data_IF_426824651784
#
_entry.id   IF_426824651784
#
_cell.length_a   1.000
_cell.length_b   1.000
_cell.length_c   1.000
_cell.angle_alpha   90.00
_cell.angle_beta   90.00
_cell.angle_gamma   90.00
#
_symmetry.space_group_name_H-M   'P 1'
#
loop_
_entity.id
_entity.type
_entity.pdbx_description
1 polymer ?
#
# COMPACT_ATOMS: atom_id res chain seq x y z
N UNK A 1 1.94 63.64 41.97
CA UNK A 1 3.09 64.27 41.65
C UNK A 1 4.04 63.14 41.73
N UNK A 2 5.14 62.78 40.55
CA UNK A 2 5.58 61.75 40.78
C UNK A 2 6.81 61.58 41.82
N UNK A 3 6.96 60.27 41.93
CA UNK A 3 8.64 60.22 41.92
C UNK A 3 8.77 58.85 41.80
N UNK A 4 10.12 58.33 41.29
CA UNK A 4 10.75 57.83 41.17
C UNK A 4 11.69 57.16 42.59
N UNK A 5 12.14 56.34 42.98
CA UNK A 5 13.23 56.39 44.21
C UNK A 5 13.91 54.77 44.24
N UNK A 6 15.31 54.79 43.22
CA UNK A 6 16.26 54.00 43.32
C UNK A 6 16.89 53.85 44.20
N UNK A 7 16.99 52.27 44.74
CA UNK A 7 18.48 51.75 45.05
C UNK A 7 18.62 50.73 45.46
N UNK A 8 19.91 50.13 44.86
CA UNK A 8 20.10 48.54 45.01
C UNK A 8 20.90 48.33 46.54
N UNK A 9 21.00 47.11 46.59
CA UNK A 9 22.18 46.05 47.14
C UNK A 9 22.06 44.79 47.60
N UNK A 10 23.11 44.10 46.44
CA UNK A 10 23.59 42.64 47.19
C UNK A 10 23.70 41.95 48.21
N UNK A 11 23.64 40.86 47.42
CA UNK A 11 24.35 39.67 49.13
C UNK A 11 23.96 38.60 48.39
N UNK A 12 24.59 37.64 47.68
CA UNK A 12 25.20 36.33 48.25
C UNK A 12 24.54 34.84 48.15
N UNK A 13 24.30 34.11 47.30
CA UNK A 13 24.34 32.70 47.64
C UNK A 13 24.07 32.16 48.40
N UNK A 14 23.27 30.99 47.91
CA UNK A 14 23.27 29.22 48.57
C UNK A 14 22.67 28.45 47.21
N UNK A 15 23.20 28.05 47.12
CA UNK A 15 22.78 26.33 45.88
C UNK A 15 21.54 25.86 46.42
N UNK A 16 21.16 25.60 45.29
CA UNK A 16 20.20 24.25 45.59
C UNK A 16 19.66 23.82 44.16
N UNK A 17 20.07 22.46 44.66
CA UNK A 17 19.92 21.40 43.07
C UNK A 17 18.28 20.79 43.44
N UNK A 18 17.93 20.57 41.93
CA UNK A 18 16.72 20.35 41.32
C UNK A 18 16.67 20.58 39.75
N UNK A 19 17.08 18.70 39.68
CA UNK A 19 16.42 17.75 38.36
C UNK A 19 16.32 18.32 37.21
N UNK A 20 16.95 17.88 36.51
CA UNK A 20 17.14 18.18 34.87
C UNK A 20 16.22 16.91 35.01
N UNK A 21 15.62 16.89 34.32
CA UNK A 21 14.30 15.73 33.64
C UNK A 21 15.05 15.92 32.56
N UNK A 22 16.11 14.27 32.61
CA UNK A 22 16.98 13.31 31.51
C UNK A 22 15.34 13.61 30.47
N UNK A 23 15.70 14.52 28.95
CA UNK A 23 15.06 14.14 28.17
C UNK A 23 15.23 12.84 27.38
N UNK A 24 15.18 11.68 27.95
CA UNK A 24 15.51 10.12 27.04
C UNK A 24 14.29 9.67 27.34
N UNK A 25 13.17 9.74 26.71
CA UNK A 25 12.03 8.77 26.43
C UNK A 25 11.84 8.90 25.32
N UNK A 26 11.03 7.97 24.16
CA UNK A 26 10.49 8.27 22.89
C UNK A 26 11.55 8.12 21.64
N UNK A 27 12.33 6.84 21.85
CA UNK A 27 12.30 6.65 20.65
C UNK A 27 12.29 5.33 20.93
N UNK A 28 10.93 5.04 20.48
CA UNK A 28 10.05 3.86 20.29
C UNK A 28 10.73 3.43 18.62
N UNK A 29 11.91 2.68 18.99
CA UNK A 29 12.34 1.80 17.71
C UNK A 29 11.03 0.85 17.18
N UNK A 30 10.97 1.44 15.80
CA UNK A 30 10.41 0.83 15.05
C UNK A 30 10.83 -0.76 14.55
N UNK A 31 10.08 -1.43 15.35
CA UNK A 31 10.78 -3.40 15.24
C UNK A 31 10.89 -3.23 13.49
N UNK A 32 11.78 -3.85 12.93
CA UNK A 32 12.13 -4.05 11.35
C UNK A 32 11.29 -4.69 10.93
N UNK A 33 10.41 -3.85 10.30
CA UNK A 33 8.90 -4.64 9.71
C UNK A 33 9.56 -5.70 8.61
N UNK A 34 9.20 -7.08 8.81
CA UNK A 34 9.90 -7.92 8.14
C UNK A 34 8.66 -7.83 6.79
N UNK A 35 8.95 -7.11 5.52
CA UNK A 35 8.38 -6.82 4.57
C UNK A 35 8.04 -8.13 3.64
N UNK A 36 8.40 -9.53 4.00
CA UNK A 36 8.44 -10.86 3.30
C UNK A 36 7.05 -11.29 4.06
N UNK A 37 6.36 -10.50 4.81
CA UNK A 37 5.02 -11.12 5.60
C UNK A 37 3.86 -11.06 4.31
N UNK A 38 3.77 -9.92 4.29
CA UNK A 38 2.72 -9.53 3.12
C UNK A 38 2.68 -9.47 1.57
N UNK A 39 1.81 -9.69 1.20
CA UNK A 39 1.53 -9.71 -0.84
C UNK A 39 0.43 -8.67 -0.85
N UNK A 40 1.77 -8.02 -1.60
CA UNK A 40 0.97 -6.65 -1.82
C UNK A 40 0.59 -6.65 -3.52
N UNK A 41 -0.93 -6.56 -3.68
CA UNK A 41 -1.80 -7.11 -5.06
C UNK A 41 -1.92 -5.67 -5.82
N UNK A 42 -1.49 -4.82 -6.43
CA UNK A 42 -1.91 -3.67 -7.37
C UNK A 42 -2.39 -4.21 -8.48
N UNK A 43 -3.78 -4.29 -8.24
CA UNK A 43 -4.88 -4.54 -9.40
C UNK A 43 -5.30 -3.36 -10.36
N UNK A 44 -5.57 -4.01 -11.07
CA UNK A 44 -6.10 -2.77 -12.43
C UNK A 44 -7.22 -2.89 -12.04
N UNK A 45 -8.54 -1.34 -12.44
CA UNK A 45 -9.90 -0.76 -12.17
C UNK A 45 -10.28 -2.37 -12.84
N UNK A 46 -11.87 -2.71 -11.65
CA UNK A 46 -12.56 -4.11 -12.66
C UNK A 46 -11.69 -5.20 -12.35
N UNK A 47 -10.86 -5.52 -11.99
CA UNK A 47 -10.34 -6.44 -11.77
C UNK A 47 -10.55 -7.79 -11.33
N UNK A 48 -11.76 -7.24 -10.14
CA UNK A 48 -12.32 -8.35 -9.02
C UNK A 48 -11.44 -8.12 -8.20
N UNK A 49 -10.88 -7.27 -7.53
CA UNK A 49 -10.59 -6.94 -6.32
C UNK A 49 -11.68 -6.80 -4.82
N UNK A 50 -12.34 -6.01 -4.86
CA UNK A 50 -13.46 -6.26 -3.85
C UNK A 50 -14.65 -7.78 -3.99
N UNK A 51 -14.53 -8.22 -5.43
CA UNK A 51 -15.37 -9.67 -5.46
C UNK A 51 -14.61 -10.86 -4.40
N UNK A 52 -13.07 -10.48 -4.39
CA UNK A 52 -12.08 -11.80 -4.60
C UNK A 52 -11.91 -11.69 -2.55
N UNK A 53 -12.18 -10.40 -1.77
CA UNK A 53 -12.22 -9.93 -0.44
C UNK A 53 -13.16 -10.13 -0.07
N UNK A 54 -14.41 -9.68 -0.91
CA UNK A 54 -15.55 -9.94 -0.17
C UNK A 54 -16.31 -11.67 0.09
N UNK A 55 -15.57 -12.47 -0.85
CA UNK A 55 -15.49 -13.77 -1.03
C UNK A 55 -15.38 -15.28 -0.11
N UNK A 56 -15.61 -15.56 0.66
CA UNK A 56 -14.81 -16.48 1.87
C UNK A 56 -14.01 -17.41 1.02
N UNK A 57 -14.80 -18.15 -0.02
CA UNK A 57 -14.66 -19.25 -0.69
C UNK A 57 -13.83 -19.10 -1.33
N UNK A 58 -13.39 -18.06 -2.46
CA UNK A 58 -12.21 -18.15 -3.13
C UNK A 58 -11.09 -17.45 -2.07
N UNK A 59 -11.08 -17.09 -0.94
CA UNK A 59 -10.00 -16.58 -0.14
C UNK A 59 -8.98 -18.18 0.57
N UNK A 60 -10.35 -19.57 0.97
CA UNK A 60 -9.82 -20.50 1.25
C UNK A 60 -9.06 -20.95 0.98
N UNK A 61 -8.55 -20.68 -0.51
CA UNK A 61 -7.21 -21.07 -1.25
C UNK A 61 -6.09 -20.63 -0.30
N UNK A 62 -6.02 -19.52 0.75
CA UNK A 62 -4.86 -18.82 1.20
C UNK A 62 -4.88 -18.96 2.77
N UNK A 63 -4.00 -19.20 3.82
CA UNK A 63 -3.95 -18.94 4.98
C UNK A 63 -3.59 -17.21 5.48
N UNK A 64 -4.12 -16.67 4.28
CA UNK A 64 -3.99 -15.38 4.48
C UNK A 64 -5.47 -14.38 5.00
N UNK A 65 -5.19 -13.02 6.18
CA UNK A 65 -6.43 -12.44 5.36
C UNK A 65 -6.13 -11.23 4.21
N UNK A 66 -6.94 -11.69 3.62
CA UNK A 66 -7.45 -10.76 2.52
C UNK A 66 -7.83 -9.32 2.52
N UNK A 67 -7.15 -8.23 2.46
CA UNK A 67 -7.68 -6.40 3.02
C UNK A 67 -7.81 -5.76 1.51
N UNK A 68 -8.96 -5.37 1.24
CA UNK A 68 -9.03 -4.73 -0.18
C UNK A 68 -8.72 -3.17 0.43
N UNK A 69 -7.45 -2.62 0.39
CA UNK A 69 -7.60 -1.03 0.69
C UNK A 69 -8.21 -0.22 -0.77
N UNK A 70 -9.31 0.14 -0.48
CA UNK A 70 -9.86 0.93 -1.57
C UNK A 70 -9.29 2.34 -1.77
N UNK A 71 -8.18 2.88 -2.31
CA UNK A 71 -7.61 4.64 -2.65
C UNK A 71 -9.05 5.44 -2.89
N UNK A 72 -9.80 5.28 -2.61
CA UNK A 72 -11.15 6.27 -3.07
C UNK A 72 -11.03 6.34 -1.39
N UNK A 73 -11.31 6.32 -0.39
CA UNK A 73 -11.02 6.26 1.06
C UNK A 73 -10.07 6.98 1.57
N UNK A 74 -8.88 6.75 0.89
CA UNK A 74 -7.55 7.89 0.75
C UNK A 74 -8.11 8.81 0.43
N UNK A 75 -8.18 9.61 -0.96
CA UNK A 75 -7.95 10.29 -1.96
C UNK A 75 -8.77 11.45 -1.61
N UNK A 76 -10.01 11.61 -1.11
CA UNK A 76 -10.39 12.54 -0.38
C UNK A 76 -9.76 12.99 0.76
N UNK A 77 -8.57 12.91 1.21
CA UNK A 77 -8.26 13.19 2.17
C UNK A 77 -7.14 13.76 1.55
N UNK A 78 -6.79 15.10 3.05
CA UNK A 78 -5.19 15.42 2.68
C UNK A 78 -4.00 14.54 2.74
N UNK A 79 -2.71 14.83 1.58
CA UNK A 79 -1.98 14.19 1.81
C UNK A 79 -1.56 12.89 1.17
N UNK A 80 -2.69 12.49 0.10
CA UNK A 80 -2.14 11.11 -0.65
C UNK A 80 -1.51 11.66 -1.44
N UNK A 81 -0.44 10.56 -1.89
CA UNK A 81 -1.18 9.23 -2.10
C UNK A 81 -0.37 8.84 -0.37
N UNK A 82 0.41 9.57 0.18
CA UNK A 82 1.86 9.37 1.51
C UNK A 82 0.95 8.39 2.60
N UNK A 83 -0.67 9.10 2.45
CA UNK A 83 -1.58 8.54 3.73
C UNK A 83 -2.00 7.38 3.46
N UNK A 84 -2.12 6.83 2.26
CA UNK A 84 -2.33 5.18 2.04
C UNK A 84 -0.98 4.66 1.94
N UNK A 85 -0.18 5.27 1.14
CA UNK A 85 0.90 4.56 1.73
C UNK A 85 0.97 4.17 2.58
N UNK A 86 1.70 5.46 4.03
CA UNK A 86 1.56 4.73 5.60
C UNK A 86 0.54 3.60 5.69
N UNK A 87 -0.90 3.72 5.26
CA UNK A 87 -1.61 2.50 5.67
C UNK A 87 -1.48 1.29 5.69
N UNK A 88 -0.80 1.57 4.21
CA UNK A 88 -0.48 -0.08 3.57
C UNK A 88 1.00 -0.55 4.19
N UNK A 89 1.96 0.36 4.32
CA UNK A 89 2.94 -0.27 5.13
C UNK A 89 2.52 -0.79 6.51
N UNK A 90 1.15 -0.10 7.04
CA UNK A 90 1.06 -0.53 8.66
C UNK A 90 0.00 -2.07 8.55
N UNK A 91 -0.45 -2.14 7.58
CA UNK A 91 -0.93 -2.87 7.05
C UNK A 91 -0.36 -4.08 7.05
N UNK A 92 0.87 -3.70 6.50
CA UNK A 92 2.21 -5.02 6.05
C UNK A 92 3.18 -5.44 6.79
N UNK A 93 2.54 -4.82 8.49
CA UNK A 93 3.54 -5.00 9.32
C UNK A 93 3.07 -6.92 10.25
N UNK A 94 1.87 -7.25 9.38
CA UNK A 94 1.47 -9.11 9.93
C UNK A 94 1.79 -9.64 8.57
N UNK A 95 1.72 -10.96 9.01
CA UNK A 95 1.26 -11.77 7.34
C UNK A 95 -0.37 -11.04 7.10
N UNK A 96 -0.24 -11.37 5.78
CA UNK A 96 -2.09 -10.54 4.78
C UNK A 96 -1.28 -10.02 3.44
N UNK A 97 -2.92 -10.39 2.93
CA UNK A 97 -2.47 -10.05 1.76
C UNK A 97 -3.49 -8.43 1.48
N UNK A 98 -3.01 -7.67 0.51
CA UNK A 98 -3.33 -6.72 0.81
C UNK A 98 -3.85 -5.83 -0.57
N UNK A 99 -4.47 -5.80 -1.25
CA UNK A 99 -5.68 -5.26 -2.11
C UNK A 99 -5.21 -3.95 -2.62
N UNK A 100 -4.83 -3.49 -3.44
CA UNK A 100 -4.52 -1.77 -3.67
C UNK A 100 -5.03 -1.45 -5.23
N UNK A 101 -4.96 -0.87 -5.38
CA UNK A 101 -5.55 0.32 -7.11
C UNK A 101 -4.03 0.64 -7.48
N UNK A 102 -3.76 0.41 -8.85
CA UNK A 102 -2.27 0.86 -9.86
C UNK A 102 -2.30 2.16 -9.65
N UNK A 103 -2.13 3.15 -8.56
CA UNK A 103 -1.63 4.46 -8.86
C UNK A 103 -0.26 4.46 -9.01
N UNK A 104 -0.37 5.43 -10.00
CA UNK A 104 1.12 6.15 -10.81
C UNK A 104 2.28 6.14 -9.42
N UNK A 105 3.55 5.35 -9.94
CA UNK A 105 4.46 5.13 -8.76
C UNK A 105 4.60 4.80 -7.09
N UNK A 106 2.94 4.25 -6.64
CA UNK A 106 2.51 3.28 -5.55
C UNK A 106 3.28 2.27 -5.32
N UNK A 107 2.78 1.31 -6.48
CA UNK A 107 3.65 0.01 -6.31
C UNK A 107 5.00 0.04 -6.73
N UNK A 108 5.26 0.76 -7.65
CA UNK A 108 7.10 1.17 -7.73
C UNK A 108 7.57 1.53 -6.63
N UNK A 109 6.95 2.19 -5.80
CA UNK A 109 7.29 2.84 -4.52
C UNK A 109 7.49 1.85 -3.43
N UNK A 110 6.66 1.21 -3.07
CA UNK A 110 6.55 -0.20 -2.36
C UNK A 110 7.85 -1.51 -2.63
N UNK A 111 7.53 -1.44 -4.11
CA UNK A 111 8.70 -2.65 -4.15
C UNK A 111 9.88 -2.15 -3.78
N UNK A 112 10.60 -0.69 -4.34
CA UNK A 112 11.74 -0.04 -4.11
C UNK A 112 11.77 -0.29 -2.74
N UNK A 113 10.89 0.24 -1.37
CA UNK A 113 10.85 -0.46 -0.16
C UNK A 113 11.47 -1.75 0.10
N UNK A 114 11.13 -2.81 -0.47
CA UNK A 114 11.32 -4.28 -0.63
C UNK A 114 9.88 -5.12 -0.14
N UNK A 115 8.93 -4.14 -0.23
CA UNK A 115 7.84 -5.30 -0.64
C UNK A 115 7.80 -5.91 -1.42
N UNK A 116 6.78 -7.35 -1.37
CA UNK A 116 6.43 -7.81 -2.31
C UNK A 116 5.21 -7.42 -3.20
N UNK A 117 5.75 -7.11 -4.12
CA UNK A 117 4.55 -6.23 -4.99
C UNK A 117 4.05 -7.05 -6.16
N UNK A 118 2.79 -7.38 -6.24
CA UNK A 118 2.46 -8.53 -7.70
C UNK A 118 1.55 -7.15 -8.51
N UNK A 119 1.74 -6.71 -9.72
CA UNK A 119 0.91 -6.05 -10.32
C UNK A 119 0.08 -6.65 -11.26
N UNK A 120 -1.60 -6.90 -11.30
CA UNK A 120 -2.32 -7.55 -12.00
C UNK A 120 -2.78 -6.54 -12.97
N UNK A 121 -3.20 -6.58 -14.18
CA UNK A 121 -3.54 -5.77 -14.93
C UNK A 121 -4.41 -6.89 -16.34
N UNK A 122 -4.73 -6.19 -17.31
CA UNK A 122 -5.60 -6.10 -18.24
C UNK A 122 -4.20 -6.86 -19.37
N UNK A 123 -4.75 -7.73 -20.20
CA UNK A 123 -4.20 -7.78 -21.94
C UNK A 123 -3.96 -6.84 -22.48
N UNK A 124 -3.27 -6.47 -23.14
CA UNK A 124 -3.25 -4.77 -24.03
C UNK A 124 -4.32 -4.91 -25.51
N UNK A 125 -4.60 -3.84 -25.84
CA UNK A 125 -5.21 -3.72 -27.41
C UNK A 125 -6.96 -3.13 -26.92
N UNK A 126 -7.70 -2.94 -28.15
CA UNK A 126 -8.85 -2.85 -27.86
C UNK A 126 -9.76 -3.85 -27.36
N UNK A 127 -9.66 -5.08 -27.55
CA UNK A 127 -10.58 -5.95 -27.20
C UNK A 127 -10.42 -5.94 -25.70
N UNK A 128 -9.67 -5.90 -24.89
CA UNK A 128 -9.20 -6.17 -23.73
C UNK A 128 -9.86 -4.50 -22.91
N UNK A 129 -9.55 -3.48 -23.84
CA UNK A 129 -10.45 -2.03 -23.13
C UNK A 129 -11.81 -2.80 -23.27
N UNK A 130 -12.24 -3.18 -24.30
CA UNK A 130 -13.72 -3.47 -24.45
C UNK A 130 -14.68 -4.29 -23.08
N UNK A 131 -13.93 -5.14 -22.87
CA UNK A 131 -14.43 -6.44 -21.82
C UNK A 131 -13.73 -5.63 -20.18
N UNK A 132 -13.08 -4.90 -19.82
CA UNK A 132 -12.90 -3.92 -18.82
C UNK A 132 -14.08 -2.90 -18.88
N UNK A 133 -14.50 -2.33 -19.88
CA UNK A 133 -15.39 -1.29 -20.05
C UNK A 133 -16.62 -2.44 -19.28
N UNK A 134 -17.17 -3.34 -20.30
CA UNK A 134 -18.46 -3.81 -19.82
C UNK A 134 -18.61 -4.53 -18.70
N UNK A 135 -17.27 -4.47 -17.98
CA UNK A 135 -17.45 -5.06 -16.72
C UNK A 135 -17.77 -4.22 -15.49
N UNK A 136 -16.86 -2.65 -15.68
CA UNK A 136 -17.43 -1.90 -15.09
C UNK A 136 -18.92 -0.80 -14.87
N UNK A 137 -19.08 -1.46 -16.56
CA UNK A 137 -20.66 -1.38 -16.78
C UNK A 137 -21.16 -1.89 -16.01
N UNK A 138 -21.33 -3.24 -15.72
CA UNK A 138 -22.07 -3.98 -15.15
C UNK A 138 -22.06 -3.86 -13.78
N UNK A 139 -20.78 -3.19 -12.78
CA UNK A 139 -20.33 -3.05 -11.85
C UNK A 139 -21.20 -2.10 -10.84
N UNK A 140 -21.28 -0.75 -11.81
CA UNK A 140 -21.36 0.47 -11.39
C UNK A 140 -22.75 0.67 -11.28
N UNK A 141 -23.35 1.49 -10.38
CA UNK A 141 -24.70 2.00 -10.72
C UNK A 141 -25.46 2.57 -11.77
N UNK A 142 -24.68 3.83 -12.23
CA UNK A 142 -24.82 4.44 -13.26
C UNK A 142 -24.68 4.07 -14.32
N UNK A 143 -23.79 2.91 -14.59
CA UNK A 143 -23.24 1.79 -15.51
C UNK A 143 -22.33 3.06 -16.31
N UNK A 144 -22.47 3.08 -17.51
CA UNK A 144 -21.42 4.22 -18.75
C UNK A 144 -21.78 5.26 -18.65
N UNK A 145 -22.19 5.63 -17.67
CA UNK A 145 -22.57 7.27 -16.83
C UNK A 145 -21.84 7.48 -15.57
N UNK A 146 -20.59 6.36 -14.92
CA UNK A 146 -19.98 6.35 -13.72
C UNK A 146 -19.02 7.20 -14.37
N UNK A 147 -18.22 7.84 -13.51
CA UNK A 147 -17.29 8.32 -13.48
C UNK A 147 -16.12 7.92 -13.99
N UNK A 148 -15.73 6.51 -13.33
CA UNK A 148 -14.68 5.73 -13.28
C UNK A 148 -15.03 4.87 -14.77
N UNK A 149 -16.57 4.79 -15.01
CA UNK A 149 -16.77 4.31 -16.53
C UNK A 149 -15.78 5.10 -17.71
N UNK A 150 -16.19 6.40 -17.67
CA UNK A 150 -15.76 7.21 -18.13
C UNK A 150 -14.44 7.83 -18.35
N UNK A 151 -14.12 7.82 -17.66
CA UNK A 151 -12.24 8.06 -17.23
C UNK A 151 -11.49 6.40 -17.78
N UNK A 152 -12.13 5.32 -17.50
CA UNK A 152 -10.86 4.73 -17.97
C UNK A 152 -11.81 4.29 -19.17
N UNK A 153 -12.32 4.60 -20.04
CA UNK A 153 -12.51 4.86 -21.51
C UNK A 153 -11.87 5.67 -22.14
N UNK A 154 -12.00 6.99 -21.34
CA UNK A 154 -10.67 7.91 -21.85
C UNK A 154 -9.61 7.58 -21.85
N UNK A 155 -8.76 7.15 -20.36
CA UNK A 155 -7.59 7.13 -20.22
C UNK A 155 -6.77 5.81 -20.76
N UNK A 156 -7.81 4.64 -21.04
CA UNK A 156 -7.60 3.70 -21.24
C UNK A 156 -6.03 3.23 -21.35
N UNK A 157 -5.27 3.88 -22.61
CA UNK A 157 -4.10 3.58 -22.93
C UNK A 157 -2.91 4.31 -22.20
N UNK A 158 -3.43 5.23 -21.75
CA UNK A 158 -2.50 5.96 -20.68
C UNK A 158 -2.41 5.05 -19.46
N UNK A 159 -3.33 4.59 -18.80
CA UNK A 159 -3.51 3.37 -17.84
C UNK A 159 -3.03 2.32 -18.22
N UNK A 160 -2.82 1.48 -19.44
CA UNK A 160 -2.47 0.40 -19.63
C UNK A 160 -0.71 0.28 -19.93
N UNK A 161 -0.55 1.86 -20.27
CA UNK A 161 1.01 2.12 -20.50
C UNK A 161 1.64 2.03 -19.38
N UNK A 162 1.19 2.57 -18.51
CA UNK A 162 1.79 2.85 -17.15
C UNK A 162 1.90 1.40 -16.53
N UNK A 163 1.19 0.23 -16.24
CA UNK A 163 1.76 -0.94 -16.29
C UNK A 163 2.97 -1.60 -16.41
N UNK A 164 3.36 -1.27 -17.84
CA UNK A 164 4.43 -1.85 -18.47
C UNK A 164 5.89 -0.64 -17.89
N UNK A 165 5.44 0.51 -17.06
CA UNK A 165 6.81 1.24 -16.34
C UNK A 165 6.70 0.65 -15.12
N UNK A 166 5.46 0.67 -14.22
CA UNK A 166 5.49 0.08 -12.62
C UNK A 166 6.80 -0.76 -12.72
N UNK A 167 7.79 -0.49 -12.06
CA UNK A 167 8.94 -1.75 -11.11
C UNK A 167 8.24 -2.47 -10.36
N UNK A 168 8.23 -3.55 -10.37
CA UNK A 168 7.19 -4.57 -9.08
C UNK A 168 7.89 -6.12 -9.34
N UNK A 169 7.93 -6.83 -8.12
CA UNK A 169 8.64 -7.97 -8.03
C UNK A 169 7.94 -8.71 -8.68
N UNK A 170 6.51 -8.89 -9.16
CA UNK A 170 5.98 -9.75 -10.05
C UNK A 170 4.42 -8.91 -10.90
N UNK A 171 4.49 -9.77 -12.51
CA UNK A 171 3.63 -9.17 -13.24
C UNK A 171 2.85 -10.51 -13.53
N UNK A 172 1.32 -10.09 -14.12
CA UNK A 172 0.24 -11.16 -14.42
C UNK A 172 -0.37 -10.25 -14.91
N UNK A 173 -0.85 -10.81 -16.47
CA UNK A 173 -1.37 -10.44 -17.13
C UNK A 173 -2.76 -10.86 -17.38
N UNK A 174 -3.57 -10.62 -17.13
CA UNK A 174 -4.79 -11.56 -17.19
C UNK A 174 -5.53 -11.65 -18.71
N UNK A 175 -5.90 -12.62 -19.38
CA UNK A 175 -6.99 -12.73 -20.30
C UNK A 175 -8.59 -12.12 -19.85
N UNK A 176 -8.98 -12.15 -21.58
CA UNK A 176 -10.22 -11.39 -21.31
C UNK A 176 -11.94 -12.39 -20.49
N UNK A 177 -11.47 -13.60 -20.50
CA UNK A 177 -12.27 -14.16 -19.12
C UNK A 177 -11.70 -14.36 -17.73
N UNK A 178 -10.48 -13.91 -17.91
CA UNK A 178 -9.84 -14.05 -16.52
C UNK A 178 -10.11 -12.40 -15.56
N UNK A 179 -10.23 -12.90 -13.90
CA UNK A 179 -10.33 -11.91 -12.81
C UNK A 179 -9.37 -12.89 -11.85
N UNK A 180 -9.01 -11.51 -10.59
CA UNK A 180 -7.63 -11.76 -10.04
C UNK A 180 -7.98 -13.05 -9.01
N UNK A 181 -9.21 -13.48 -8.48
CA UNK A 181 -9.51 -15.01 -8.48
C UNK A 181 -9.01 -15.85 -9.29
N UNK A 182 -8.70 -15.98 -10.66
CA UNK A 182 -8.41 -17.06 -11.70
C UNK A 182 -6.85 -17.54 -11.48
N UNK A 183 -6.16 -16.04 -10.90
CA UNK A 183 -4.62 -16.16 -10.87
C UNK A 183 -3.94 -16.30 -9.42
N UNK A 184 -4.86 -15.92 -8.71
CA UNK A 184 -4.89 -15.75 -6.97
C UNK A 184 -3.68 -16.88 -6.43
N UNK A 185 -4.59 -17.94 -6.91
CA UNK A 185 -3.49 -19.31 -6.12
C UNK A 185 -2.10 -19.19 -6.55
N UNK A 186 -1.75 -18.89 -7.85
CA UNK A 186 -0.44 -18.86 -8.42
C UNK A 186 0.57 -17.67 -7.75
N UNK A 187 -0.37 -16.36 -7.79
CA UNK A 187 0.02 -15.58 -7.13
C UNK A 187 0.51 -16.09 -4.98
N UNK A 188 -0.14 -16.82 -4.84
CA UNK A 188 0.57 -17.23 -3.64
C UNK A 188 1.66 -18.22 -3.70
N UNK A 189 1.57 -18.99 -4.24
CA UNK A 189 2.18 -20.46 -4.60
C UNK A 189 3.92 -19.58 -4.55
N UNK A 190 3.60 -18.70 -5.92
CA UNK A 190 5.16 -17.94 -6.13
C UNK A 190 5.44 -16.50 -4.87
N UNK A 191 4.73 -15.97 -4.23
CA UNK A 191 5.68 -15.82 -3.03
C UNK A 191 6.08 -16.45 -1.80
N UNK A 192 5.36 -18.02 -1.37
CA UNK A 192 5.87 -18.81 -0.87
C UNK A 192 7.05 -19.02 -1.11
N UNK A 193 7.31 -19.81 -2.51
CA UNK A 193 8.81 -20.03 -3.42
C UNK A 193 9.43 -18.67 -2.71
N UNK A 194 9.32 -17.69 -2.68
CA UNK A 194 10.30 -16.81 -2.89
C UNK A 194 10.87 -16.47 -1.34
N UNK A 195 9.91 -16.52 -0.70
CA UNK A 195 10.30 -16.49 1.05
C UNK A 195 11.10 -17.60 1.39
N UNK A 196 10.86 -19.10 0.79
CA UNK A 196 11.34 -19.82 1.53
C UNK A 196 12.72 -20.29 0.56
N UNK A 197 13.11 -19.57 -0.26
CA UNK A 197 14.44 -19.24 -0.82
C UNK A 197 15.60 -18.55 -0.44
N UNK A 198 14.84 -17.76 0.21
CA UNK A 198 16.54 -16.84 1.39
C UNK A 198 16.69 -17.84 1.97
N UNK A 199 18.21 -17.43 2.06
CA UNK A 199 18.73 -18.18 2.99
C UNK A 199 18.90 -16.77 4.28
N UNK A 200 18.58 -17.62 5.46
CA UNK A 200 19.28 -17.00 6.33
C UNK A 200 20.81 -16.57 6.66
N UNK A 201 21.14 -15.36 6.08
CA UNK A 201 22.82 -15.45 6.24
C UNK A 201 22.86 -15.38 7.79
N UNK A 202 23.02 -16.17 8.25
CA UNK A 202 23.53 -16.92 9.95
C UNK A 202 24.86 -16.32 10.06
N UNK A 203 25.49 -15.51 10.50
CA UNK A 203 26.58 -15.27 11.21
C UNK A 203 27.63 -16.52 10.71
N UNK A 204 28.72 -16.33 10.69
CA UNK A 204 29.93 -17.35 10.57
C UNK A 204 30.95 -15.67 11.46
N UNK A 205 30.77 -16.22 13.16
CA UNK A 205 31.81 -15.90 13.58
C UNK A 205 33.30 -16.30 13.45
N UNK A 206 34.09 -15.82 13.35
CA UNK A 206 35.01 -15.84 14.19
C UNK A 206 35.58 -14.67 14.44
#
# INVERSE_FOLDING_TARGET
MGSLLTVARRGSSRRNAGRTLSSKAMARGHGKVDKHKAIIISGFAAIGKSFLSGNAELRSSVDLEVIDMDSSAYSKKPGFPENYLDAIRKTAERPCVILISTHVGVPTQLAKEGYHVVLAYPGGGMDAKQEWLDRLEKREEAGKNSRLYKLMDEQWTLWYERTAREQVTRKFSLANDQYLSDIFGSIHTEFCEATTKTPSHGRGGN
#
